data_IF_902779484819
#
_entry.id   IF_902779484819
#
_cell.length_a   1.000
_cell.length_b   1.000
_cell.length_c   1.000
_cell.angle_alpha   90.00
_cell.angle_beta   90.00
_cell.angle_gamma   90.00
#
_symmetry.space_group_name_H-M   'P 1'
#
loop_
_entity.id
_entity.type
_entity.pdbx_description
1 polymer ?
#
# COMPACT_ATOMS: atom_id res chain seq x y z
N UNK A 1 -14.20 -8.40 -3.26
CA UNK A 1 -12.45 -8.29 -3.37
C UNK A 1 -12.68 -7.45 -4.75
N UNK A 2 -11.76 -6.47 -5.34
CA UNK A 2 -11.56 -5.50 -5.99
C UNK A 2 -11.67 -6.07 -7.10
N UNK A 3 -12.13 -5.71 -8.66
CA UNK A 3 -11.80 -6.27 -10.10
C UNK A 3 -11.28 -4.85 -10.67
N UNK A 4 -10.49 -3.60 -9.73
CA UNK A 4 -10.00 -2.53 -10.04
C UNK A 4 -8.78 -2.71 -9.39
N UNK A 5 -7.51 -2.46 -9.50
CA UNK A 5 -6.31 -2.35 -8.54
C UNK A 5 -5.39 -1.75 -9.32
N UNK A 6 -4.24 -1.66 -8.91
CA UNK A 6 -2.69 -0.96 -9.53
C UNK A 6 -2.18 -2.64 -9.53
N UNK A 7 -1.43 -2.05 -10.41
CA UNK A 7 -0.60 -2.64 -11.38
C UNK A 7 1.28 -2.21 -11.64
N UNK A 8 2.42 -3.01 -11.57
CA UNK A 8 3.45 -2.48 -11.96
C UNK A 8 4.03 -2.88 -13.34
N UNK A 9 4.06 -1.84 -14.47
CA UNK A 9 4.76 -2.66 -15.26
C UNK A 9 6.33 -2.46 -15.20
N UNK A 10 6.63 -4.12 -15.58
CA UNK A 10 7.77 -3.84 -15.47
C UNK A 10 8.46 -3.92 -17.04
N UNK A 11 8.46 -4.06 -18.14
CA UNK A 11 8.26 -3.43 -19.64
C UNK A 11 7.62 -4.00 -20.13
N UNK A 12 8.08 -3.85 -21.51
CA UNK A 12 7.26 -4.50 -22.67
C UNK A 12 8.54 -6.11 -23.50
N UNK A 13 8.28 -7.17 -22.88
CA UNK A 13 8.47 -8.33 -22.97
C UNK A 13 8.19 -9.51 -24.11
N UNK A 14 9.17 -10.33 -24.50
CA UNK A 14 8.97 -10.96 -25.31
C UNK A 14 7.59 -11.68 -25.68
N UNK A 15 6.69 -12.23 -26.40
CA UNK A 15 5.30 -12.65 -26.48
C UNK A 15 5.99 -14.25 -25.71
N UNK A 16 4.87 -14.71 -24.84
CA UNK A 16 5.01 -15.93 -23.84
C UNK A 16 3.88 -17.05 -24.41
N UNK A 17 3.01 -16.68 -25.17
CA UNK A 17 2.15 -17.59 -25.97
C UNK A 17 1.54 -17.07 -27.44
N UNK A 18 2.95 -17.82 -28.19
CA UNK A 18 2.60 -17.47 -29.78
C UNK A 18 1.85 -18.72 -30.54
N UNK A 19 0.98 -19.42 -29.40
CA UNK A 19 0.11 -20.52 -30.16
C UNK A 19 -1.40 -20.15 -29.60
N UNK A 20 -1.74 -19.50 -30.22
CA UNK A 20 -3.37 -19.64 -29.45
C UNK A 20 -4.19 -21.33 -29.79
N UNK A 21 -5.20 -20.87 -29.10
CA UNK A 21 -5.97 -21.81 -28.36
C UNK A 21 -5.65 -23.39 -27.48
N UNK A 22 -4.35 -22.84 -26.65
CA UNK A 22 -4.07 -23.84 -25.58
C UNK A 22 -3.61 -23.02 -24.65
N UNK A 23 -3.58 -23.70 -23.50
CA UNK A 23 -2.84 -23.04 -21.92
C UNK A 23 -1.38 -23.31 -21.96
N UNK A 24 -0.67 -23.53 -23.24
CA UNK A 24 0.49 -23.57 -23.06
C UNK A 24 1.93 -22.12 -23.24
N UNK A 25 2.51 -22.04 -22.67
CA UNK A 25 3.82 -20.64 -22.98
C UNK A 25 4.66 -21.19 -23.44
N UNK A 26 5.33 -21.14 -24.43
CA UNK A 26 6.94 -20.93 -25.00
C UNK A 26 7.91 -20.84 -23.97
N UNK A 27 8.54 -21.92 -23.54
CA UNK A 27 9.38 -22.10 -22.43
C UNK A 27 10.82 -21.06 -22.94
N UNK A 28 10.77 -20.99 -23.91
CA UNK A 28 12.35 -20.24 -24.52
C UNK A 28 11.87 -18.69 -23.88
N UNK A 29 10.68 -18.90 -24.31
CA UNK A 29 10.60 -16.76 -24.61
C UNK A 29 9.86 -16.81 -22.99
N UNK A 30 9.89 -17.14 -21.69
CA UNK A 30 9.68 -17.19 -20.71
C UNK A 30 10.34 -17.05 -19.65
N UNK A 31 11.68 -17.93 -20.49
CA UNK A 31 12.99 -18.00 -19.75
C UNK A 31 13.75 -16.41 -20.19
N UNK A 32 13.89 -15.98 -21.36
CA UNK A 32 14.14 -14.69 -21.59
C UNK A 32 13.87 -13.72 -21.15
N UNK A 33 12.49 -13.90 -19.78
CA UNK A 33 12.25 -12.68 -18.82
C UNK A 33 12.87 -12.65 -17.76
N UNK A 34 13.74 -13.74 -17.49
CA UNK A 34 14.67 -13.61 -16.22
C UNK A 34 15.51 -12.59 -16.20
N UNK A 35 15.73 -11.90 -15.30
CA UNK A 35 16.85 -10.88 -15.35
C UNK A 35 15.80 -9.69 -13.70
N UNK A 36 16.50 -8.35 -14.05
CA UNK A 36 16.07 -7.60 -13.21
C UNK A 36 15.48 -6.30 -13.76
N UNK A 37 14.30 -6.08 -13.09
CA UNK A 37 13.29 -4.77 -13.61
C UNK A 37 13.27 -3.84 -13.10
N UNK A 38 13.65 -2.22 -13.01
CA UNK A 38 13.73 -1.63 -12.35
C UNK A 38 15.24 -1.19 -11.70
N UNK A 39 15.25 -0.50 -10.64
CA UNK A 39 16.32 0.15 -10.01
C UNK A 39 16.12 1.34 -8.87
N UNK A 40 17.20 1.16 -7.53
CA UNK A 40 17.60 2.53 -6.97
C UNK A 40 17.24 3.34 -7.52
N UNK A 41 18.06 3.33 -8.38
CA UNK A 41 17.31 4.93 -8.99
C UNK A 41 16.56 5.10 -9.96
N UNK A 42 16.00 4.46 -10.57
CA UNK A 42 14.49 4.51 -11.13
C UNK A 42 13.71 3.49 -10.59
N UNK A 43 13.53 3.52 -9.52
CA UNK A 43 12.09 2.74 -8.75
C UNK A 43 10.85 2.50 -9.29
N UNK A 44 10.44 1.44 -9.84
CA UNK A 44 9.22 1.04 -10.19
C UNK A 44 8.21 1.47 -9.83
N UNK A 45 7.97 1.55 -7.73
CA UNK A 45 7.09 1.81 -7.78
C UNK A 45 7.40 3.48 -7.77
N UNK A 46 7.88 4.39 -8.51
CA UNK A 46 7.29 5.61 -8.82
C UNK A 46 7.19 5.42 -10.15
N UNK A 47 7.53 4.80 -11.18
CA UNK A 47 7.87 4.86 -12.83
C UNK A 47 6.45 3.95 -13.50
N UNK A 48 6.09 3.06 -12.67
CA UNK A 48 5.87 1.75 -13.57
C UNK A 48 4.29 1.64 -12.87
N UNK A 49 3.64 2.50 -11.95
CA UNK A 49 2.52 1.90 -11.55
C UNK A 49 1.54 2.47 -12.23
N UNK A 50 0.14 0.98 -12.68
CA UNK A 50 -0.76 1.75 -13.74
C UNK A 50 -2.21 0.89 -13.13
N UNK A 51 -3.06 1.65 -13.15
CA UNK A 51 -4.18 1.64 -12.83
C UNK A 51 -4.92 0.32 -13.94
N UNK A 52 -5.43 -0.82 -13.23
CA UNK A 52 -5.88 -2.12 -13.76
C UNK A 52 -7.62 -1.65 -13.44
N UNK A 53 -8.29 -2.33 -14.56
CA UNK A 53 -9.15 -2.62 -14.26
C UNK A 53 -10.23 -3.39 -15.67
N UNK A 54 -11.76 -4.23 -15.53
CA UNK A 54 -11.86 -4.64 -16.25
C UNK A 54 -12.40 -3.99 -17.84
N UNK A 55 -11.84 -4.56 -19.04
CA UNK A 55 -12.46 -4.12 -20.27
C UNK A 55 -13.66 -3.87 -20.43
N UNK A 56 -14.05 -3.49 -21.70
CA UNK A 56 -15.15 -3.47 -22.85
C UNK A 56 -15.84 -5.04 -22.25
N UNK A 57 -15.34 -6.05 -22.51
CA UNK A 57 -15.65 -7.03 -22.82
C UNK A 57 -15.81 -7.96 -21.39
N UNK A 58 -15.24 -6.93 -20.43
CA UNK A 58 -15.21 -7.82 -19.21
C UNK A 58 -14.63 -9.40 -19.12
N UNK A 59 -14.62 -9.87 -18.55
CA UNK A 59 -14.68 -11.09 -17.86
C UNK A 59 -15.20 -12.09 -19.21
N UNK A 60 -15.61 -11.42 -19.74
CA UNK A 60 -17.12 -12.05 -21.23
C UNK A 60 -16.70 -12.91 -22.51
N UNK A 61 -15.17 -13.36 -22.21
CA UNK A 61 -15.02 -14.82 -22.98
C UNK A 61 -15.41 -16.29 -22.28
N UNK A 62 -15.54 -16.08 -21.01
CA UNK A 62 -15.47 -17.38 -20.13
C UNK A 62 -16.24 -17.16 -19.00
N UNK A 63 -15.51 -18.06 -17.56
CA UNK A 63 -16.14 -17.76 -16.23
C UNK A 63 -16.14 -16.09 -15.57
N UNK A 64 -17.66 -15.50 -15.37
CA UNK A 64 -17.65 -14.69 -14.85
C UNK A 64 -16.58 -14.64 -13.41
N UNK A 65 -15.69 -13.79 -13.27
CA UNK A 65 -14.37 -13.64 -12.30
C UNK A 65 -12.68 -14.12 -12.56
N UNK A 66 -12.78 -15.07 -14.27
CA UNK A 66 -11.52 -14.95 -14.61
C UNK A 66 -11.35 -14.27 -16.17
N UNK A 67 -9.82 -13.78 -16.17
CA UNK A 67 -9.46 -13.39 -17.38
C UNK A 67 -8.68 -14.56 -17.78
N UNK A 68 -9.56 -14.97 -19.35
CA UNK A 68 -9.02 -16.18 -19.97
C UNK A 68 -7.43 -15.48 -20.64
N UNK A 69 -7.05 -16.39 -21.06
CA UNK A 69 -5.81 -16.05 -22.40
C UNK A 69 -6.37 -15.85 -23.18
N UNK A 70 -5.84 -14.96 -24.12
CA UNK A 70 -6.30 -14.92 -25.82
C UNK A 70 -7.01 -16.24 -26.37
N UNK A 71 -5.98 -17.18 -26.04
CA UNK A 71 -6.45 -18.55 -26.45
C UNK A 71 -8.28 -18.67 -26.48
N UNK A 72 -9.32 -18.38 -26.27
CA UNK A 72 -10.58 -18.39 -26.15
C UNK A 72 -11.25 -17.92 -27.25
N UNK A 73 -12.73 -18.43 -27.86
CA UNK A 73 -13.22 -17.63 -29.07
C UNK A 73 -13.52 -16.26 -28.76
N UNK A 74 -13.45 -15.44 -27.95
CA UNK A 74 -13.47 -14.27 -27.55
C UNK A 74 -12.46 -14.04 -26.65
N UNK A 75 -11.50 -12.72 -26.45
CA UNK A 75 -10.81 -11.97 -25.56
C UNK A 75 -11.05 -11.54 -24.89
N UNK A 76 -10.62 -11.84 -23.43
CA UNK A 76 -10.90 -10.65 -22.22
C UNK A 76 -10.05 -9.37 -22.36
N UNK A 77 -10.85 -8.53 -22.23
CA UNK A 77 -10.01 -7.59 -22.27
C UNK A 77 -9.94 -6.36 -21.05
N UNK A 78 -8.95 -5.88 -20.65
CA UNK A 78 -9.04 -4.61 -19.85
C UNK A 78 -8.67 -3.30 -19.88
N UNK A 79 -8.50 -2.50 -19.13
CA UNK A 79 -7.72 -0.95 -19.52
C UNK A 79 -6.54 -1.24 -18.37
N UNK A 80 -6.02 -0.29 -19.13
CA UNK A 80 -4.33 0.35 -18.21
C UNK A 80 -4.68 1.52 -18.20
N UNK A 81 -5.00 2.44 -17.22
CA UNK A 81 -5.26 3.72 -16.91
C UNK A 81 -6.07 4.29 -17.69
N UNK A 82 -7.22 3.64 -18.11
CA UNK A 82 -8.54 3.87 -18.80
C UNK A 82 -8.60 3.27 -20.09
N UNK A 83 -7.28 3.17 -20.91
CA UNK A 83 -7.03 2.70 -22.32
C UNK A 83 -7.15 0.73 -22.32
N UNK A 84 -8.14 0.43 -23.37
CA UNK A 84 -8.45 -0.47 -23.40
C UNK A 84 -7.27 -1.55 -23.81
N UNK A 85 -7.17 -2.73 -23.27
CA UNK A 85 -5.83 -3.85 -23.79
C UNK A 85 -6.68 -5.33 -23.86
N UNK A 86 -6.20 -5.70 -24.52
CA UNK A 86 -6.66 -7.34 -24.86
C UNK A 86 -5.52 -8.41 -23.73
N UNK A 87 -5.66 -9.27 -23.11
CA UNK A 87 -5.12 -10.18 -22.25
C UNK A 87 -4.61 -10.76 -23.02
N UNK A 88 -3.25 -11.44 -22.74
CA UNK A 88 -2.50 -12.62 -24.30
C UNK A 88 -2.42 -13.59 -22.41
N UNK A 89 -1.13 -13.55 -21.88
CA UNK A 89 -0.94 -14.70 -21.37
C UNK A 89 -0.35 -14.31 -19.36
N UNK A 90 -1.09 -14.95 -18.71
CA UNK A 90 -0.23 -15.08 -17.72
C UNK A 90 0.55 -16.51 -16.88
N UNK A 91 1.65 -15.33 -16.43
CA UNK A 91 2.78 -16.54 -15.46
C UNK A 91 3.23 -16.27 -14.33
N UNK A 92 3.47 -17.29 -13.70
CA UNK A 92 4.25 -17.01 -11.98
C UNK A 92 5.56 -16.97 -12.21
N UNK A 93 6.26 -16.10 -11.37
CA UNK A 93 7.99 -16.52 -10.93
C UNK A 93 8.37 -16.31 -9.43
N UNK A 94 9.25 -17.21 -9.18
CA UNK A 94 9.60 -17.20 -8.00
C UNK A 94 11.14 -15.71 -8.49
N UNK A 95 10.58 -14.64 -7.27
CA UNK A 95 10.97 -13.81 -7.79
C UNK A 95 11.71 -13.14 -6.40
N UNK A 96 12.72 -11.90 -6.57
CA UNK A 96 12.85 -11.26 -5.59
C UNK A 96 12.66 -9.61 -5.72
N UNK A 97 11.99 -9.17 -4.72
CA UNK A 97 11.60 -7.64 -4.72
C UNK A 97 12.61 -7.02 -4.12
N UNK A 98 13.36 -6.01 -4.35
CA UNK A 98 14.13 -5.08 -3.65
C UNK A 98 13.34 -3.29 -3.54
N UNK A 99 13.65 -2.92 -2.42
CA UNK A 99 12.97 -2.00 -1.57
C UNK A 99 14.22 -0.86 -1.71
N UNK A 100 13.33 0.39 -2.13
CA UNK A 100 14.26 1.58 -2.03
C UNK A 100 14.88 1.59 -0.55
N UNK A 101 14.73 1.21 -0.04
CA UNK A 101 15.60 1.32 1.79
C UNK A 101 16.82 0.24 1.57
N UNK A 102 17.01 -0.68 0.43
CA UNK A 102 17.56 -1.49 0.06
C UNK A 102 17.41 -3.01 0.82
N UNK A 103 16.25 -2.83 1.90
CA UNK A 103 15.73 -4.08 2.19
C UNK A 103 15.17 -4.88 0.75
N UNK A 104 15.32 -6.19 0.95
CA UNK A 104 14.93 -7.52 0.05
C UNK A 104 13.78 -8.30 0.73
N UNK A 105 12.71 -8.99 -0.35
CA UNK A 105 11.80 -10.03 0.25
C UNK A 105 11.75 -10.66 -1.17
N UNK A 106 10.90 -12.21 -0.96
CA UNK A 106 11.09 -12.94 -2.07
C UNK A 106 9.75 -13.29 -2.33
N UNK A 107 9.01 -13.41 -3.36
CA UNK A 107 7.34 -13.75 -3.70
C UNK A 107 7.45 -14.44 -5.03
N UNK A 108 6.03 -15.39 -4.88
CA UNK A 108 5.85 -16.11 -5.88
C UNK A 108 4.88 -15.05 -7.32
N UNK A 109 6.01 -14.29 -8.11
CA UNK A 109 5.43 -12.83 -8.57
C UNK A 109 4.29 -13.49 -9.70
N UNK A 110 3.22 -12.79 -9.67
CA UNK A 110 2.41 -13.20 -10.70
C UNK A 110 2.33 -12.02 -11.69
N UNK A 111 2.59 -12.12 -12.98
CA UNK A 111 2.90 -11.90 -13.95
C UNK A 111 1.81 -11.20 -15.13
N UNK A 112 0.70 -10.85 -16.07
CA UNK A 112 0.25 -10.70 -16.96
C UNK A 112 0.65 -9.82 -18.06
N UNK A 113 0.82 -10.44 -19.32
CA UNK A 113 1.16 -9.86 -20.18
C UNK A 113 -0.31 -9.42 -21.52
N UNK A 114 -0.32 -8.02 -22.20
CA UNK A 114 -1.41 -7.78 -23.01
C UNK A 114 -0.45 -8.17 -24.05
N UNK A 115 -1.15 -8.30 -25.25
CA UNK A 115 -1.26 -8.69 -26.93
C UNK A 115 0.28 -7.82 -27.14
N UNK A 116 0.10 -6.66 -26.57
CA UNK A 116 1.80 -6.12 -27.13
C UNK A 116 2.68 -5.96 -27.01
N UNK A 117 3.15 -7.07 -25.28
CA UNK A 117 3.80 -7.41 -25.08
C UNK A 117 4.26 -7.17 -23.64
N UNK A 118 3.56 -6.03 -23.64
CA UNK A 118 3.61 -5.52 -22.33
C UNK A 118 3.28 -6.26 -20.80
N UNK A 119 4.26 -6.17 -19.94
CA UNK A 119 4.40 -6.84 -18.76
C UNK A 119 3.74 -6.46 -17.71
N UNK A 120 2.94 -6.95 -16.70
CA UNK A 120 2.48 -6.03 -15.47
C UNK A 120 2.74 -7.07 -14.41
N UNK A 121 2.90 -6.83 -13.42
CA UNK A 121 2.69 -7.54 -12.13
C UNK A 121 1.85 -6.86 -11.06
N UNK A 122 0.95 -8.26 -11.11
CA UNK A 122 -0.27 -8.25 -10.62
C UNK A 122 -0.48 -8.66 -8.87
N UNK A 123 -1.14 -7.79 -8.24
CA UNK A 123 -1.29 -8.07 -6.71
C UNK A 123 -1.77 -9.44 -6.66
N UNK A 124 -1.79 -10.10 -5.16
CA UNK A 124 -2.00 -10.82 -4.44
C UNK A 124 -3.16 -11.47 -4.87
N UNK A 125 -3.53 -12.76 -4.50
CA UNK A 125 -5.55 -13.10 -5.16
C UNK A 125 -5.89 -12.65 -3.57
N UNK A 126 -5.27 -13.15 -2.60
CA UNK A 126 -5.44 -12.79 -0.96
C UNK A 126 -4.60 -12.17 -0.18
N UNK A 127 -4.45 -12.03 1.08
CA UNK A 127 -3.63 -11.84 1.94
C UNK A 127 -2.75 -13.29 2.56
N UNK A 128 -1.44 -12.74 1.73
CA UNK A 128 -0.47 -14.40 2.13
C UNK A 128 0.64 -13.56 2.48
N UNK A 129 1.97 -14.47 2.58
CA UNK A 129 3.01 -14.16 2.56
C UNK A 129 3.43 -13.18 1.54
N UNK A 130 3.30 -13.18 0.41
CA UNK A 130 3.83 -12.65 -0.89
C UNK A 130 3.32 -11.13 -0.76
N UNK A 131 2.00 -11.16 -0.53
CA UNK A 131 1.20 -9.79 -0.45
C UNK A 131 1.73 -8.59 0.76
N UNK A 132 2.08 -9.57 1.77
CA UNK A 132 3.17 -9.04 3.34
C UNK A 132 4.23 -8.65 2.54
N UNK A 133 4.94 -8.76 1.34
CA UNK A 133 6.35 -8.73 1.12
C UNK A 133 5.65 -7.44 0.38
N UNK A 134 5.34 -7.68 -0.78
CA UNK A 134 5.04 -6.40 -1.60
C UNK A 134 4.26 -5.27 -1.13
N UNK A 135 4.11 -5.23 -0.03
CA UNK A 135 3.26 -4.82 1.09
C UNK A 135 4.55 -3.99 1.90
N UNK A 136 5.46 -4.42 2.08
CA UNK A 136 6.65 -3.83 3.08
C UNK A 136 7.57 -2.75 2.89
N UNK A 137 6.92 -1.91 1.71
CA UNK A 137 7.48 -0.74 1.31
C UNK A 137 7.78 -0.67 -0.54
N UNK A 138 8.13 0.41 -0.77
CA UNK A 138 8.40 0.94 -2.13
C UNK A 138 9.20 0.09 -3.02
N UNK A 139 8.57 -0.71 -3.99
CA UNK A 139 9.61 -1.56 -4.65
C UNK A 139 10.22 -0.54 -5.87
N UNK A 140 11.76 -0.89 -5.51
CA UNK A 140 12.71 -0.29 -6.17
C UNK A 140 12.96 -1.52 -7.74
N UNK A 141 12.72 -2.76 -7.28
CA UNK A 141 13.26 -3.23 -8.72
C UNK A 141 12.50 -4.77 -8.58
N UNK A 142 12.24 -5.82 -8.99
CA UNK A 142 11.84 -6.82 -9.10
C UNK A 142 13.03 -8.04 -10.04
N UNK A 143 13.29 -9.10 -9.57
CA UNK A 143 14.32 -9.70 -9.95
C UNK A 143 13.33 -11.33 -10.16
N UNK A 144 13.17 -11.82 -11.57
CA UNK A 144 12.78 -13.04 -11.86
C UNK A 144 13.63 -14.07 -12.08
N UNK A 145 13.66 -14.80 -10.67
CA UNK A 145 14.49 -15.70 -10.76
C UNK A 145 14.21 -17.33 -11.47
N UNK A 146 13.02 -17.50 -11.21
CA UNK A 146 12.58 -18.66 -12.38
C UNK A 146 11.39 -18.84 -12.36
N UNK A 147 10.92 -19.12 -13.66
CA UNK A 147 9.41 -19.70 -13.79
C UNK A 147 9.42 -20.33 -13.20
N UNK A 148 7.23 -20.81 -12.26
CA UNK A 148 6.69 -21.37 -12.00
C UNK A 148 5.58 -21.64 -13.04
N UNK A 149 5.32 -23.15 -13.16
CA UNK A 149 4.19 -23.55 -14.18
C UNK A 149 3.21 -23.95 -13.72
N UNK A 150 2.00 -23.42 -14.32
CA UNK A 150 0.80 -24.63 -13.40
C UNK A 150 0.82 -26.07 -13.40
N UNK A 151 0.40 -26.28 -12.74
CA UNK A 151 0.16 -28.14 -12.14
C UNK A 151 1.41 -28.80 -12.14
N UNK A 152 2.48 -27.80 -11.74
CA UNK A 152 4.11 -28.48 -12.20
C UNK A 152 4.51 -29.01 -13.24
N UNK A 153 3.45 -28.41 -14.48
CA UNK A 153 4.07 -29.34 -15.93
C UNK A 153 4.61 -28.18 -16.59
N UNK A 154 5.99 -28.40 -17.34
CA UNK A 154 6.28 -27.69 -17.95
C UNK A 154 5.82 -27.03 -19.17
N UNK A 155 5.92 -25.13 -19.42
CA UNK A 155 5.23 -24.99 -20.68
C UNK A 155 4.06 -24.95 -20.34
N UNK A 156 3.12 -24.67 -18.91
CA UNK A 156 1.97 -24.48 -18.84
C UNK A 156 1.39 -22.91 -17.85
N UNK A 157 0.66 -22.31 -19.00
CA UNK A 157 0.24 -20.82 -18.17
C UNK A 157 -0.68 -21.14 -16.98
N UNK A 158 -1.19 -19.76 -16.60
CA UNK A 158 -2.35 -19.64 -15.30
C UNK A 158 -2.77 -18.81 -16.67
N UNK A 159 -4.24 -18.84 -15.90
CA UNK A 159 -5.43 -17.66 -15.95
C UNK A 159 -5.35 -16.50 -14.86
N UNK A 160 -5.52 -15.91 -14.96
CA UNK A 160 -6.05 -14.37 -14.45
C UNK A 160 -7.36 -13.71 -13.80
N UNK A 161 -7.36 -14.68 -12.25
CA UNK A 161 -8.12 -14.07 -12.09
C UNK A 161 -8.96 -12.99 -11.74
N UNK A 162 -9.87 -12.04 -11.65
CA UNK A 162 -9.76 -10.65 -11.79
C UNK A 162 -10.50 -10.05 -10.28
N UNK A 163 -10.52 -10.83 -9.17
CA UNK A 163 -10.49 -10.84 -7.25
C UNK A 163 -9.22 -10.80 -7.17
N UNK A 164 -8.57 -9.55 -6.87
CA UNK A 164 -7.55 -9.28 -6.20
C UNK A 164 -7.60 -8.60 -4.82
N UNK A 165 -6.47 -8.71 -4.31
CA UNK A 165 -6.55 -7.95 -2.65
C UNK A 165 -5.58 -6.93 -2.75
N UNK A 166 -6.30 -5.71 -3.03
CA UNK A 166 -5.53 -4.71 -2.67
C UNK A 166 -5.08 -3.79 -1.43
N UNK A 167 -3.99 -3.55 -1.39
CA UNK A 167 -3.05 -3.91 -0.25
C UNK A 167 -3.36 -2.23 -0.01
N UNK A 168 -3.85 -2.08 1.45
CA UNK A 168 -4.43 -0.60 2.10
C UNK A 168 -3.19 -0.64 3.45
N UNK A 169 -2.28 0.26 2.77
CA UNK A 169 -1.04 0.07 3.65
C UNK A 169 -1.01 2.09 4.28
N UNK A 170 -2.35 2.35 4.16
CA UNK A 170 -2.81 4.12 4.87
C UNK A 170 -2.32 3.88 6.21
N UNK A 171 -2.21 5.20 6.51
CA UNK A 171 -2.07 5.76 8.09
C UNK A 171 -3.64 6.50 8.64
N UNK A 172 -3.97 5.26 9.30
CA UNK A 172 -5.74 6.00 9.68
C UNK A 172 -5.65 6.24 11.10
N UNK A 173 -6.64 6.63 11.40
CA UNK A 173 -7.70 6.42 12.99
C UNK A 173 -8.44 5.16 12.79
N UNK A 174 -9.48 5.01 14.15
CA UNK A 174 -10.34 4.44 14.15
C UNK A 174 -11.24 5.39 14.85
N UNK A 175 -12.83 5.25 14.25
CA UNK A 175 -14.19 5.81 15.11
C UNK A 175 -13.78 6.16 16.92
N UNK A 176 -14.07 6.96 17.48
CA UNK A 176 -13.98 7.23 18.79
C UNK A 176 -12.56 7.87 18.96
N UNK A 177 -11.33 8.32 18.12
CA UNK A 177 -10.58 9.04 18.40
C UNK A 177 -10.62 10.65 18.30
N UNK A 178 -10.29 11.27 19.10
CA UNK A 178 -10.86 12.47 19.57
C UNK A 178 -9.79 13.18 19.30
N UNK A 179 -9.66 14.46 17.80
CA UNK A 179 -8.70 15.32 17.34
C UNK A 179 -9.04 16.37 18.30
N UNK A 180 -8.14 17.15 18.15
CA UNK A 180 -8.12 18.80 18.95
C UNK A 180 -8.32 19.50 17.88
N UNK A 181 -9.43 19.94 18.01
CA UNK A 181 -9.91 21.65 17.38
C UNK A 181 -10.21 22.31 17.83
N UNK A 182 -10.45 23.66 17.09
CA UNK A 182 -10.69 25.07 17.39
C UNK A 182 -11.50 25.22 18.70
N UNK A 183 -12.74 24.44 18.38
CA UNK A 183 -13.85 24.06 19.15
C UNK A 183 -13.63 22.87 20.41
N UNK A 184 -13.12 22.34 21.22
CA UNK A 184 -12.07 21.20 21.59
C UNK A 184 -12.09 20.28 20.77
N UNK A 185 -11.92 18.83 21.25
CA UNK A 185 -11.82 17.66 20.81
C UNK A 185 -12.78 17.47 20.72
N UNK A 186 -12.58 16.85 19.24
CA UNK A 186 -14.20 16.21 18.19
C UNK A 186 -13.54 14.89 17.49
N UNK A 187 -13.95 13.80 17.38
CA UNK A 187 -14.34 12.51 16.90
C UNK A 187 -13.82 12.57 15.66
N UNK A 188 -13.16 11.57 15.17
CA UNK A 188 -12.37 11.93 13.90
C UNK A 188 -13.46 11.73 12.73
N UNK A 189 -14.27 10.43 12.97
CA UNK A 189 -15.30 10.80 12.02
C UNK A 189 -16.20 11.88 11.86
N UNK A 190 -16.25 12.56 12.41
CA UNK A 190 -17.24 13.87 12.73
C UNK A 190 -16.35 15.06 11.81
N UNK A 191 -15.30 15.23 11.60
CA UNK A 191 -14.60 16.06 11.25
C UNK A 191 -14.44 16.28 9.22
N UNK A 192 -15.26 17.20 9.05
CA UNK A 192 -15.56 17.53 7.48
C UNK A 192 -14.59 18.48 7.08
N UNK A 193 -14.07 18.59 6.12
CA UNK A 193 -13.01 19.56 5.04
C UNK A 193 -13.69 20.96 5.51
N UNK A 194 -12.70 22.15 5.60
CA UNK A 194 -13.12 23.35 6.65
C UNK A 194 -12.74 23.54 8.06
N UNK A 195 -12.89 22.07 8.60
CA UNK A 195 -12.59 22.17 10.25
C UNK A 195 -11.05 22.45 10.79
N UNK A 196 -11.17 23.17 11.92
CA UNK A 196 -9.56 23.99 12.32
C UNK A 196 -8.76 22.94 13.39
N UNK A 197 -7.86 21.91 12.81
CA UNK A 197 -7.51 21.17 13.52
C UNK A 197 -6.40 21.79 14.21
N UNK A 198 -5.66 21.39 15.69
CA UNK A 198 -4.71 22.00 16.17
C UNK A 198 -3.14 20.80 15.33
N UNK A 199 -2.24 21.69 14.64
CA UNK A 199 -0.96 21.01 14.46
C UNK A 199 -0.04 21.11 14.79
N UNK A 200 1.38 20.81 15.07
CA UNK A 200 2.36 20.88 16.14
C UNK A 200 3.22 22.21 15.69
N UNK A 201 3.16 22.32 14.50
CA UNK A 201 4.23 23.57 13.70
C UNK A 201 3.48 24.63 13.23
N UNK A 202 2.41 24.00 12.61
CA UNK A 202 1.74 25.42 11.92
C UNK A 202 0.53 26.13 12.34
N UNK A 203 0.12 25.71 14.19
CA UNK A 203 -1.03 26.29 14.30
C UNK A 203 -2.62 25.48 13.76
N UNK A 204 -3.37 26.40 13.62
CA UNK A 204 -4.33 25.89 13.68
C UNK A 204 -4.91 25.66 11.61
N UNK A 205 -4.93 24.60 11.83
CA UNK A 205 -4.82 24.05 10.15
C UNK A 205 -6.09 23.68 9.46
N UNK A 206 -6.23 23.66 8.46
CA UNK A 206 -7.61 23.61 7.64
C UNK A 206 -7.83 22.21 7.47
N UNK A 207 -8.53 21.01 8.08
CA UNK A 207 -8.53 19.80 6.93
C UNK A 207 -9.16 20.09 6.15
N UNK A 208 -8.60 19.83 5.26
CA UNK A 208 -8.76 19.28 3.58
C UNK A 208 -9.79 18.21 3.16
N UNK A 209 -9.38 16.92 3.08
CA UNK A 209 -10.14 16.22 2.96
C UNK A 209 -10.28 15.27 3.97
N UNK A 210 -11.20 13.94 4.16
CA UNK A 210 -11.70 13.04 4.66
C UNK A 210 -12.11 11.73 4.19
N UNK A 211 -11.31 10.67 4.08
CA UNK A 211 -11.52 9.53 3.66
C UNK A 211 -11.84 8.22 4.91
N UNK A 212 -13.06 7.48 4.02
CA UNK A 212 -12.98 6.14 4.99
C UNK A 212 -12.83 5.01 4.51
N UNK A 213 -12.39 3.80 5.31
CA UNK A 213 -12.07 2.04 4.54
C UNK A 213 -12.80 1.66 5.79
N UNK A 214 -13.33 0.37 5.52
CA UNK A 214 -14.20 -0.35 6.52
C UNK A 214 -13.83 -1.91 5.74
N UNK A 215 -13.48 -2.59 7.15
CA UNK A 215 -12.70 -3.78 6.65
C UNK A 215 -13.47 -4.38 7.64
N UNK A 216 -14.32 -6.02 7.21
CA UNK A 216 -15.26 -6.64 7.79
C UNK A 216 -13.70 -7.63 8.59
N UNK A 217 -14.66 -8.30 9.55
CA UNK A 217 -14.12 -9.39 10.00
C UNK A 217 -13.33 -10.86 9.10
N UNK A 218 -13.78 -10.95 7.70
CA UNK A 218 -13.54 -11.55 7.19
C UNK A 218 -11.78 -11.25 6.30
N UNK A 219 -11.94 -9.60 5.95
CA UNK A 219 -10.96 -8.98 5.56
C UNK A 219 -10.07 -9.34 6.57
N UNK A 220 -10.22 -8.90 8.03
CA UNK A 220 -9.17 -8.75 8.85
C UNK A 220 -8.94 -10.58 8.82
N UNK A 221 -9.17 -11.26 8.72
CA UNK A 221 -8.57 -12.35 9.26
C UNK A 221 -8.16 -13.22 8.03
N UNK A 222 -8.43 -12.84 6.79
CA UNK A 222 -7.31 -13.05 6.03
C UNK A 222 -6.02 -12.33 5.86
N UNK A 223 -6.42 -10.77 6.13
CA UNK A 223 -5.38 -10.00 6.55
C UNK A 223 -5.14 -9.13 8.16
N UNK A 224 -3.91 -10.16 9.29
CA UNK A 224 -4.02 -10.05 10.23
C UNK A 224 -2.90 -8.66 10.50
N UNK A 225 -2.08 -8.21 9.39
CA UNK A 225 -1.27 -7.34 9.41
C UNK A 225 -2.07 -5.98 9.27
N UNK A 226 -3.02 -6.18 9.10
CA UNK A 226 -3.90 -5.05 8.70
C UNK A 226 -5.11 -4.61 9.97
N UNK A 227 -4.83 -5.35 11.30
CA UNK A 227 -5.26 -4.95 12.23
C UNK A 227 -5.06 -3.89 13.33
N UNK A 228 -5.86 -3.22 13.85
CA UNK A 228 -5.30 -1.45 14.48
C UNK A 228 -4.16 -1.82 15.77
N UNK A 229 -3.58 -1.65 15.70
CA UNK A 229 -2.59 -0.97 16.68
C UNK A 229 -2.88 -0.65 18.25
N UNK A 230 -3.50 -0.93 19.16
CA UNK A 230 -4.35 -0.17 20.55
C UNK A 230 -2.72 0.34 21.30
N UNK A 231 -2.90 1.86 21.11
CA UNK A 231 -1.42 2.06 22.28
C UNK A 231 -2.56 2.64 23.69
N UNK A 232 -2.13 2.06 24.83
CA UNK A 232 -2.53 2.26 25.77
C UNK A 232 -2.16 3.95 26.68
N UNK A 233 -3.22 4.53 27.24
CA UNK A 233 -2.84 5.54 27.69
C UNK A 233 -1.53 5.54 28.52
N UNK A 234 -0.81 6.40 28.51
CA UNK A 234 0.52 6.37 28.82
C UNK A 234 1.60 5.68 28.20
N UNK A 235 1.60 4.97 27.23
CA UNK A 235 2.43 4.04 26.85
C UNK A 235 3.37 4.66 25.79
N UNK A 236 3.03 6.19 25.63
CA UNK A 236 4.23 7.24 24.68
C UNK A 236 4.81 7.79 25.47
N UNK A 237 5.00 7.60 26.68
CA UNK A 237 5.25 8.88 27.27
C UNK A 237 4.52 9.43 28.49
N UNK A 238 5.09 10.23 29.62
CA UNK A 238 4.34 10.59 30.76
C UNK A 238 2.78 10.77 30.33
N UNK A 239 1.75 10.65 30.55
CA UNK A 239 0.58 10.53 30.24
C UNK A 239 0.19 11.12 29.01
N UNK A 240 0.75 10.38 27.87
CA UNK A 240 0.42 10.39 26.18
C UNK A 240 0.59 8.91 25.98
N UNK A 241 -0.43 8.77 25.46
CA UNK A 241 -1.46 9.20 24.96
C UNK A 241 -2.64 9.56 26.22
N UNK A 242 -3.34 10.35 26.43
CA UNK A 242 -4.30 10.94 28.02
C UNK A 242 -5.31 9.63 27.81
N UNK A 243 -5.70 9.28 27.30
CA UNK A 243 -6.83 7.99 26.93
C UNK A 243 -6.08 6.72 25.75
N UNK A 244 -6.61 5.57 26.39
CA UNK A 244 -6.39 4.12 24.57
C UNK A 244 -6.89 5.29 23.39
N UNK A 245 -5.67 5.16 22.13
CA UNK A 245 -5.62 5.03 21.19
C UNK A 245 -5.66 3.86 19.85
N UNK A 246 -6.60 3.55 18.88
CA UNK A 246 -6.11 2.52 18.16
C UNK A 246 -6.17 2.99 16.89
N UNK A 247 -5.08 2.81 16.21
CA UNK A 247 -4.47 3.49 14.91
C UNK A 247 -3.83 2.60 13.72
N UNK A 248 -4.32 2.77 12.51
CA UNK A 248 -3.73 1.76 11.46
C UNK A 248 -2.26 1.30 12.13
N UNK A 249 -1.65 0.08 11.77
CA UNK A 249 -0.15 -0.40 12.08
C UNK A 249 0.66 0.10 11.60
N UNK A 250 0.63 0.65 9.97
CA UNK A 250 0.91 2.23 9.62
C UNK A 250 1.39 3.24 9.73
N UNK A 251 -0.36 3.74 10.76
CA UNK A 251 0.33 4.95 11.17
C UNK A 251 1.39 5.29 11.95
N UNK A 252 1.97 6.34 11.56
CA UNK A 252 3.22 6.93 12.80
C UNK A 252 2.67 7.81 13.72
N UNK A 253 3.23 7.27 15.07
CA UNK A 253 3.16 8.58 15.82
C UNK A 253 4.47 9.15 16.17
N UNK A 254 4.03 10.08 16.90
CA UNK A 254 5.76 11.15 17.33
C UNK A 254 6.04 10.90 18.58
N UNK A 255 7.27 10.46 18.56
CA UNK A 255 7.87 10.14 19.08
C UNK A 255 9.29 11.11 19.39
N UNK A 256 8.63 11.81 21.10
CA UNK A 256 10.04 12.70 21.79
C UNK A 256 10.80 12.08 22.71
N UNK A 257 12.46 11.50 22.40
CA UNK A 257 13.16 10.97 23.04
C UNK A 257 14.76 11.94 23.04
N UNK A 258 15.43 11.81 23.61
CA UNK A 258 16.79 12.72 24.15
C UNK A 258 17.95 11.38 22.87
N UNK A 259 17.43 9.92 23.50
CA UNK A 259 18.19 8.81 22.61
C UNK A 259 17.81 9.17 21.16
N UNK A 260 16.42 9.89 20.77
CA UNK A 260 16.45 10.24 19.19
C UNK A 260 16.99 10.71 18.56
N UNK A 261 17.25 12.12 19.32
CA UNK A 261 18.38 13.16 18.69
C UNK A 261 19.84 12.54 18.58
N UNK A 262 20.55 11.57 19.62
CA UNK A 262 21.37 11.37 19.85
C UNK A 262 21.69 10.02 18.88
N UNK A 263 20.79 9.54 18.47
CA UNK A 263 20.90 8.04 17.22
C UNK A 263 20.53 8.75 15.86
N UNK A 264 19.90 9.67 15.37
CA UNK A 264 19.37 10.11 14.32
C UNK A 264 19.23 11.76 14.06
N UNK A 265 19.84 12.28 15.03
CA UNK A 265 20.19 14.32 15.11
C UNK A 265 18.64 14.75 14.80
N UNK A 266 17.78 13.94 15.49
CA UNK A 266 16.40 14.39 15.20
C UNK A 266 15.48 14.16 16.83
N UNK A 267 15.16 15.03 17.19
CA UNK A 267 14.54 14.72 18.50
C UNK A 267 13.30 14.34 19.20
N UNK A 268 12.49 14.33 17.57
CA UNK A 268 10.96 14.17 17.29
C UNK A 268 11.63 13.43 15.91
N UNK A 269 10.56 11.71 16.30
CA UNK A 269 10.82 10.78 15.33
C UNK A 269 9.36 10.46 15.29
N UNK A 270 9.12 10.41 13.69
CA UNK A 270 7.95 9.62 13.36
C UNK A 270 8.23 7.88 13.19
N UNK A 271 7.08 7.11 14.15
CA UNK A 271 7.02 5.18 13.97
C UNK A 271 5.92 4.88 13.69
N UNK A 272 5.87 3.95 12.87
CA UNK A 272 4.57 3.25 12.73
C UNK A 272 4.46 2.42 14.11
N UNK A 273 3.16 2.36 13.99
CA UNK A 273 2.29 1.78 15.49
C UNK A 273 3.25 0.01 15.44
N UNK A 274 2.93 -0.04 14.54
CA UNK A 274 3.75 -1.73 14.33
C UNK A 274 5.22 -1.67 14.77
N UNK A 275 5.71 -0.91 15.05
CA UNK A 275 7.27 -1.06 15.39
C UNK A 275 7.49 -0.71 16.90
N UNK A 276 6.12 -0.43 17.37
CA UNK A 276 5.87 -0.04 18.83
C UNK A 276 5.02 -1.05 19.80
N UNK A 277 4.89 -2.41 18.76
CA UNK A 277 4.02 -3.25 20.25
C UNK A 277 5.70 -4.10 21.04
N UNK A 278 6.59 -3.89 20.71
CA UNK A 278 7.78 -3.98 22.34
C UNK A 278 7.53 -3.09 23.17
N UNK A 279 7.34 -2.08 22.83
CA UNK A 279 6.68 -0.95 23.79
C UNK A 279 5.74 -1.09 25.06
N UNK A 280 5.98 -1.47 26.36
CA UNK A 280 4.80 -1.51 27.37
C UNK A 280 3.41 -0.95 27.19
N UNK A 281 2.16 -1.54 26.87
CA UNK A 281 1.17 -0.78 26.56
C UNK A 281 0.91 -0.95 25.32
N UNK A 282 1.16 -1.34 24.24
CA UNK A 282 1.06 -0.84 23.05
C UNK A 282 1.09 -2.64 22.40
N UNK A 283 -0.21 -3.08 22.22
CA UNK A 283 -1.07 -4.35 21.54
C UNK A 283 -1.39 -4.15 20.26
N UNK A 284 -1.60 -5.42 19.72
CA UNK A 284 -2.35 -5.79 18.68
C UNK A 284 -3.36 -6.43 18.83
N UNK A 285 -4.91 -6.42 19.41
CA UNK A 285 -5.72 -6.35 19.63
C UNK A 285 -5.99 -7.69 18.44
N UNK A 286 -7.40 -8.42 18.78
CA UNK A 286 -8.30 -8.81 18.31
C UNK A 286 -9.84 -8.36 18.01
N UNK A 287 -9.86 -8.30 16.32
CA UNK A 287 -11.15 -7.10 16.22
C UNK A 287 -11.98 -7.94 15.10
N UNK A 288 -13.45 -7.81 15.13
CA UNK A 288 -14.35 -8.55 14.56
C UNK A 288 -14.70 -7.57 12.96
N UNK A 289 -14.24 -6.26 12.99
CA UNK A 289 -13.95 -6.08 11.76
C UNK A 289 -13.19 -4.26 12.53
N UNK A 290 -12.85 -3.31 11.50
CA UNK A 290 -12.97 -1.89 12.03
C UNK A 290 -12.52 -0.86 10.57
N UNK A 291 -13.16 0.19 11.33
CA UNK A 291 -13.30 1.20 10.06
C UNK A 291 -12.29 2.03 10.35
N UNK A 292 -11.31 2.62 9.20
CA UNK A 292 -10.45 3.59 8.95
C UNK A 292 -10.39 4.86 8.71
N UNK A 293 -10.38 5.76 9.42
CA UNK A 293 -10.62 7.21 8.95
C UNK A 293 -9.18 8.30 8.45
N UNK A 294 -9.31 8.76 7.87
CA UNK A 294 -8.11 9.35 6.55
C UNK A 294 -8.51 10.69 7.18
N UNK A 295 -7.64 11.60 7.31
CA UNK A 295 -7.41 13.15 7.83
C UNK A 295 -6.42 13.53 6.80
N UNK A 296 -6.83 14.96 6.10
CA UNK A 296 -5.89 15.33 4.87
C UNK A 296 -5.58 16.87 5.04
N UNK A 297 -4.84 17.56 5.61
CA UNK A 297 -4.33 18.95 5.34
C UNK A 297 -3.90 19.63 4.07
N UNK A 298 -3.10 20.76 3.93
CA UNK A 298 -2.68 21.31 2.37
C UNK A 298 -1.27 20.93 2.14
N UNK A 299 -0.63 20.31 3.87
CA UNK A 299 0.84 19.95 4.09
C UNK A 299 0.31 18.93 4.93
N UNK A 300 1.78 18.10 4.73
CA UNK A 300 1.65 17.06 5.88
C UNK A 300 1.75 17.54 7.17
N UNK A 301 0.88 17.23 8.17
CA UNK A 301 0.71 18.07 9.81
C UNK A 301 0.81 16.82 10.71
N UNK A 302 1.29 17.34 11.63
CA UNK A 302 1.36 16.59 13.24
C UNK A 302 0.35 16.82 13.58
N UNK A 303 -0.56 15.91 13.97
CA UNK A 303 -2.01 16.66 14.79
C UNK A 303 -2.25 15.89 16.13
N UNK A 304 -2.94 16.29 17.18
CA UNK A 304 -2.98 16.01 18.46
C UNK A 304 -3.98 15.26 18.50
N UNK A 305 -3.94 13.67 18.79
CA UNK A 305 -5.34 12.87 18.86
C UNK A 305 -4.78 12.08 19.95
N UNK A 306 -6.17 11.67 20.50
CA UNK A 306 -5.85 11.81 22.40
C UNK A 306 -4.85 11.81 23.14
N UNK A 307 -4.60 12.73 22.97
CA UNK A 307 -3.60 13.33 23.52
C UNK A 307 -1.99 13.12 23.29
N UNK A 308 -1.68 12.37 22.32
CA UNK A 308 -0.58 12.30 21.34
C UNK A 308 -0.28 12.81 20.20
N UNK A 309 0.82 13.20 20.08
CA UNK A 309 0.96 13.45 18.30
C UNK A 309 0.99 12.39 17.88
N UNK A 310 0.30 12.24 16.35
CA UNK A 310 0.37 11.41 15.40
C UNK A 310 0.67 12.30 13.98
N UNK A 311 0.90 11.59 12.73
CA UNK A 311 0.92 12.01 11.58
C UNK A 311 -0.27 12.35 10.80
N UNK A 312 -0.92 13.12 10.02
CA UNK A 312 -2.08 13.14 9.10
C UNK A 312 -1.77 12.27 7.70
N UNK A 313 -2.98 11.99 7.33
CA UNK A 313 -2.64 11.67 5.81
C UNK A 313 -1.41 12.22 4.85
N UNK A 314 -0.38 11.46 4.51
CA UNK A 314 0.40 12.11 3.64
C UNK A 314 0.67 11.12 2.29
N UNK A 315 -0.11 12.00 0.82
CA UNK A 315 -0.62 11.34 -0.20
C UNK A 315 0.84 10.83 -0.35
N UNK A 316 1.92 11.81 -0.53
CA UNK A 316 3.61 11.48 -1.02
C UNK A 316 4.24 9.97 -0.66
N UNK A 317 3.64 9.61 0.54
CA UNK A 317 4.15 8.41 1.13
C UNK A 317 3.41 7.37 0.16
N UNK A 318 2.84 7.09 -1.05
CA UNK A 318 2.30 6.25 -0.99
C UNK A 318 1.09 5.51 -0.95
N UNK A 319 0.20 6.83 -0.17
CA UNK A 319 -1.21 6.84 0.40
C UNK A 319 -1.86 7.09 -0.24
N UNK A 320 -1.90 7.98 -1.57
CA UNK A 320 -2.88 7.78 -2.03
C UNK A 320 -3.44 6.49 -3.59
N UNK A 321 -2.23 5.76 -3.36
CA UNK A 321 -1.94 4.95 -3.84
C UNK A 321 -3.05 3.42 -3.15
N UNK A 322 -3.19 3.50 -2.01
CA UNK A 322 -4.06 2.60 -1.10
C UNK A 322 -5.12 3.33 -0.99
N UNK A 323 -5.38 4.49 -1.18
CA UNK A 323 -7.05 4.81 -0.67
C UNK A 323 -7.76 4.35 -1.90
N UNK A 324 -8.84 3.96 -2.11
CA UNK A 324 -9.52 3.01 -3.02
C UNK A 324 -9.85 4.31 -4.00
N UNK A 325 -10.27 3.92 -5.52
CA UNK A 325 -9.80 4.24 -6.68
C UNK A 325 -10.69 5.74 -6.45
N UNK A 326 -12.08 5.62 -6.01
CA UNK A 326 -13.08 6.95 -5.92
C UNK A 326 -12.42 7.88 -4.83
N UNK A 327 -12.08 7.34 -4.02
CA UNK A 327 -11.20 8.36 -2.92
C UNK A 327 -10.22 9.02 -3.51
N UNK A 328 -9.47 8.62 -3.74
CA UNK A 328 -8.04 8.87 -5.00
C UNK A 328 -8.65 9.81 -6.24
N UNK A 329 -9.40 9.49 -6.85
CA UNK A 329 -9.69 10.16 -7.59
C UNK A 329 -10.45 12.06 -7.25
N UNK A 330 -10.99 11.94 -6.07
CA UNK A 330 -11.42 12.80 -4.94
C UNK A 330 -10.12 13.85 -5.02
N UNK A 331 -9.52 13.09 -4.05
CA UNK A 331 -8.35 13.48 -3.83
C UNK A 331 -7.45 14.62 -4.99
N UNK A 332 -7.18 13.79 -5.71
CA UNK A 332 -6.75 13.76 -7.31
C UNK A 332 -7.11 15.71 -8.09
N UNK A 333 -8.78 15.60 -7.85
CA UNK A 333 -9.56 16.61 -8.42
C UNK A 333 -9.62 17.92 -7.17
N UNK A 334 -9.30 17.19 -6.00
CA UNK A 334 -8.75 18.37 -4.81
C UNK A 334 -7.65 19.09 -5.11
N UNK A 335 -6.20 18.26 -5.25
CA UNK A 335 -5.01 18.73 -5.03
C UNK A 335 -4.58 18.04 -6.78
N UNK A 336 -4.80 18.36 -7.72
CA UNK A 336 -4.37 18.31 -9.45
C UNK A 336 -2.46 17.41 -9.18
N UNK A 337 -2.28 18.62 -8.19
CA UNK A 337 -0.53 18.29 -8.36
C UNK A 337 0.14 17.49 -7.88
N UNK A 338 -1.15 16.25 -7.11
CA UNK A 338 -0.20 15.23 -6.85
C UNK A 338 -0.56 14.00 -7.62
N UNK A 339 -0.97 14.47 -8.63
CA UNK A 339 -1.19 13.79 -9.92
C UNK A 339 0.63 13.54 -10.49
N UNK A 340 1.16 14.69 -10.42
CA UNK A 340 2.78 14.15 -11.09
C UNK A 340 3.88 14.00 -9.91
N UNK A 341 4.68 13.29 -10.20
CA UNK A 341 6.31 12.98 -8.82
C UNK A 341 6.34 14.02 -8.60
N UNK A 342 6.17 15.37 -9.00
CA UNK A 342 7.04 16.97 -8.66
C UNK A 342 5.96 17.38 -7.50
N UNK A 343 4.80 16.94 -7.11
CA UNK A 343 3.57 17.49 -6.53
C UNK A 343 3.74 16.65 -5.24
N UNK A 344 4.10 15.42 -5.56
CA UNK A 344 3.91 13.88 -4.23
C UNK A 344 5.62 14.59 -3.78
N UNK A 345 6.68 14.69 -4.45
CA UNK A 345 8.08 15.07 -3.92
C UNK A 345 7.62 16.43 -2.55
N UNK A 346 6.67 17.17 -3.60
CA UNK A 346 6.59 18.80 -2.65
C UNK A 346 5.69 17.92 -0.78
N UNK A 347 5.45 16.81 -1.43
CA UNK A 347 4.47 16.83 0.04
C UNK A 347 5.52 15.73 1.10
N UNK A 348 6.66 16.58 1.41
CA UNK A 348 7.50 15.83 2.78
C UNK A 348 6.78 15.40 3.93
N UNK A 349 7.18 14.51 4.35
CA UNK A 349 7.00 14.28 6.17
C UNK A 349 6.80 15.58 6.84
N UNK A 350 6.57 15.85 8.05
CA UNK A 350 6.69 16.68 8.85
C UNK A 350 8.03 16.55 9.83
N UNK A 351 8.51 15.41 9.97
CA UNK A 351 9.58 14.73 10.71
C UNK A 351 10.30 13.67 10.55
N UNK A 352 11.22 12.78 10.36
CA UNK A 352 11.96 12.01 10.36
C UNK A 352 11.12 10.88 10.65
N UNK A 353 10.99 9.76 9.65
CA UNK A 353 10.65 8.70 9.79
C UNK A 353 11.33 7.47 10.01
N UNK A 354 11.20 7.05 11.28
CA UNK A 354 12.38 5.78 11.29
C UNK A 354 11.54 4.52 10.63
N UNK A 355 12.69 3.81 10.01
CA UNK A 355 12.74 2.35 8.95
C UNK A 355 12.22 1.53 10.35
N UNK A 356 11.84 0.35 9.94
CA UNK A 356 11.77 -0.84 11.09
C UNK A 356 12.95 -1.20 12.04
N UNK A 357 14.01 -1.18 11.47
CA UNK A 357 14.96 -1.81 12.11
C UNK A 357 15.91 -0.34 12.98
N UNK A 358 15.58 0.78 12.64
CA UNK A 358 15.76 2.09 13.32
C UNK A 358 14.82 2.26 14.48
N UNK A 359 13.84 2.00 14.60
CA UNK A 359 12.61 1.84 15.41
C UNK A 359 12.61 0.73 16.76
N UNK A 360 13.34 -0.36 15.91
CA UNK A 360 13.52 -1.71 17.23
C UNK A 360 14.64 -0.95 17.59
N UNK A 361 15.55 -0.85 17.30
CA UNK A 361 16.84 -0.10 18.08
C UNK A 361 16.74 1.10 19.25
N UNK A 362 15.86 2.06 18.27
CA UNK A 362 15.09 3.22 19.48
C UNK A 362 14.56 2.39 20.47
N UNK A 363 13.73 2.03 20.48
CA UNK A 363 13.00 1.38 21.50
C UNK A 363 13.32 0.21 22.27
N UNK A 364 14.05 -0.87 21.72
CA UNK A 364 14.99 -1.80 22.79
C UNK A 364 15.61 -0.88 23.60
N UNK A 365 16.37 0.31 23.27
CA UNK A 365 17.53 1.31 24.60
C UNK A 365 16.64 2.34 25.30
N UNK A 366 15.06 2.32 25.10
CA UNK A 366 14.17 3.26 26.12
C UNK A 366 13.40 2.27 26.80
N UNK A 367 13.44 0.71 26.66
CA UNK A 367 12.65 -0.29 27.14
C UNK A 367 14.03 -0.60 28.44
N UNK A 368 15.02 -0.06 28.49
CA UNK A 368 16.12 -0.72 29.23
C UNK A 368 15.98 0.51 30.34
#
# INVERSE_FOLDING_TARGET
>A
MSTSFEVIFIGNLRDIDPVEGNTRVSQGAVNSWLGTYGSLANPLSETAIRDFAPGSTGFGGGSAGVYDTDNNASNDTFTIDGVEKTHDATMLFNATITFKDGTTGTVSAVLSQDTNGDVYLMPEFANNADAAVLGSGPIASITLNSPLYAGGQRGQGYNLTGDRFATNFVPCFTPGTLIATIKGERPVEELRPGDRVVTRDNGLQEVRWTGRHMLDAKALASAPDLRPVLIRAGALGPETPDRDIRVSPNHRMLLRNELAEVMFGEREVLIAAKNLINLEGVECPETSGVTYVHVMFRRHEVILANGAWSESFQPGDYSLRSVGRAQRNEILTLFPELAAPSGLNGYQAARLSLKPHEAELLISEIGR
#
